data_IF_520801618426
#
_entry.id   IF_520801618426
#
_cell.length_a   1.000
_cell.length_b   1.000
_cell.length_c   1.000
_cell.angle_alpha   90.00
_cell.angle_beta   90.00
_cell.angle_gamma   90.00
#
_symmetry.space_group_name_H-M   'P 1'
#
loop_
_entity.id
_entity.type
_entity.pdbx_description
1 polymer ?
#
# COMPACT_ATOMS: atom_id res chain seq x y z
N UNK A 1 33.77 -12.98 3.02
CA UNK A 1 32.29 -13.01 3.17
C UNK A 1 31.40 -12.45 4.41
N UNK A 2 30.73 -11.32 4.38
CA UNK A 2 30.39 -10.51 5.79
C UNK A 2 29.18 -11.41 6.36
N UNK A 3 29.47 -11.65 7.73
CA UNK A 3 28.07 -12.35 8.27
C UNK A 3 26.95 -11.35 8.01
N UNK A 4 25.96 -12.08 7.41
CA UNK A 4 24.61 -11.38 7.62
C UNK A 4 24.57 -11.23 9.20
N UNK A 5 23.96 -10.00 9.22
CA UNK A 5 23.93 -9.82 11.02
C UNK A 5 22.45 -10.03 10.83
N UNK A 6 22.15 -11.11 11.18
CA UNK A 6 20.56 -11.52 11.59
C UNK A 6 19.96 -11.35 12.99
N UNK A 7 20.40 -10.20 13.57
CA UNK A 7 19.56 -9.26 14.67
C UNK A 7 18.41 -8.81 14.25
N UNK A 8 18.65 -7.57 13.07
CA UNK A 8 18.26 -6.93 12.68
C UNK A 8 16.98 -6.69 11.42
N UNK A 9 15.73 -6.51 11.77
CA UNK A 9 14.57 -6.55 10.70
C UNK A 9 15.22 -6.33 9.02
N UNK A 10 14.60 -6.57 8.11
CA UNK A 10 15.15 -6.52 6.48
C UNK A 10 14.63 -4.76 6.31
N UNK A 11 15.22 -3.99 5.42
CA UNK A 11 14.49 -2.67 5.46
C UNK A 11 12.64 -2.18 5.19
N UNK A 12 12.28 -3.43 4.69
CA UNK A 12 10.73 -2.98 4.72
C UNK A 12 10.36 -3.21 6.00
N UNK A 13 10.34 -4.15 6.88
CA UNK A 13 10.33 -3.94 8.07
C UNK A 13 10.62 -3.48 9.30
N UNK A 14 11.88 -2.61 8.46
CA UNK A 14 12.50 -1.38 9.23
C UNK A 14 12.22 0.22 8.58
N UNK A 15 11.40 0.43 7.66
CA UNK A 15 11.21 1.07 6.59
C UNK A 15 10.59 2.56 7.99
N UNK A 16 11.12 3.39 7.48
CA UNK A 16 10.35 4.66 8.43
C UNK A 16 10.46 6.06 7.49
N UNK A 17 9.70 6.62 7.72
CA UNK A 17 9.40 7.82 6.80
C UNK A 17 7.46 7.97 6.74
N UNK A 18 7.35 8.63 5.47
CA UNK A 18 5.92 8.99 5.45
C UNK A 18 4.80 7.60 5.58
N UNK A 19 4.07 7.22 5.76
CA UNK A 19 3.10 6.54 5.88
C UNK A 19 2.18 6.27 5.10
N UNK A 20 1.74 6.02 4.18
CA UNK A 20 0.77 5.82 3.06
C UNK A 20 -0.24 4.95 2.73
N UNK A 21 -1.12 4.65 3.69
CA UNK A 21 -2.41 3.49 3.50
C UNK A 21 -3.16 4.11 2.55
N UNK A 22 -2.77 2.89 1.36
CA UNK A 22 -3.90 3.14 0.22
C UNK A 22 -5.01 2.14 0.61
N UNK A 23 -5.90 2.67 0.24
CA UNK A 23 -7.36 1.87 0.64
C UNK A 23 -8.04 2.18 -0.64
N UNK A 24 -9.00 1.25 -1.00
CA UNK A 24 -10.26 2.19 -2.26
C UNK A 24 -11.72 2.08 -1.02
N UNK A 25 -12.57 3.15 -2.08
CA UNK A 25 -13.58 3.30 -1.23
C UNK A 25 -14.87 1.98 -1.87
N UNK A 26 -15.62 1.55 -1.06
CA UNK A 26 -16.76 0.54 -1.15
C UNK A 26 -18.34 1.03 -0.70
N UNK A 27 -19.11 0.74 -1.46
CA UNK A 27 -20.60 0.68 -0.80
C UNK A 27 -20.92 0.03 0.19
N UNK A 28 -21.18 0.14 1.61
CA UNK A 28 -22.36 -0.38 2.31
C UNK A 28 -23.08 -0.16 3.22
N UNK A 29 -23.96 -1.14 3.27
CA UNK A 29 -25.50 -0.15 3.59
C UNK A 29 -24.79 0.69 5.16
N UNK A 30 -25.75 1.50 5.20
CA UNK A 30 -25.71 3.06 5.95
C UNK A 30 -26.06 2.14 7.53
N UNK A 31 -26.28 1.03 8.02
CA UNK A 31 -26.64 0.49 9.16
C UNK A 31 -24.91 0.10 9.44
N UNK A 32 -23.93 -0.32 8.40
CA UNK A 32 -22.77 -0.68 8.97
C UNK A 32 -22.13 -0.20 9.69
N UNK A 33 -21.49 -0.66 10.53
CA UNK A 33 -20.82 -0.05 11.99
C UNK A 33 -19.21 0.29 11.04
N UNK A 34 -18.86 1.58 11.24
CA UNK A 34 -18.05 2.26 10.82
C UNK A 34 -18.39 2.72 9.44
N UNK A 35 -19.29 2.53 8.97
CA UNK A 35 -19.71 3.18 7.28
C UNK A 35 -19.47 4.60 7.83
N UNK A 36 -19.45 5.29 6.68
CA UNK A 36 -18.85 6.72 6.49
C UNK A 36 -17.53 7.18 6.48
N UNK A 37 -16.62 8.19 6.00
CA UNK A 37 -15.21 8.12 5.56
C UNK A 37 -14.65 9.37 6.65
N UNK A 38 -15.74 9.60 7.63
CA UNK A 38 -15.03 10.15 8.92
C UNK A 38 -15.31 11.89 8.30
N UNK A 39 -14.42 12.73 8.16
CA UNK A 39 -14.96 14.04 7.69
C UNK A 39 -15.78 14.83 6.69
N UNK A 40 -15.75 13.36 5.46
CA UNK A 40 -16.77 13.50 4.71
C UNK A 40 -18.09 13.24 4.74
N UNK A 41 -19.00 14.13 4.21
CA UNK A 41 -21.11 13.99 4.18
C UNK A 41 -20.89 12.55 3.69
N UNK A 42 -21.83 11.73 4.98
CA UNK A 42 -22.90 10.67 4.41
C UNK A 42 -22.99 10.58 3.16
N UNK A 43 -22.63 9.60 2.56
CA UNK A 43 -23.11 8.65 1.58
C UNK A 43 -22.27 9.76 0.21
N UNK A 44 -20.97 10.06 0.53
CA UNK A 44 -20.17 11.11 -0.16
C UNK A 44 -18.92 11.07 -0.66
N UNK A 45 -18.44 9.58 -1.08
CA UNK A 45 -16.80 8.91 -0.97
C UNK A 45 -16.88 9.18 -2.21
N UNK A 46 -17.70 9.30 -3.36
CA UNK A 46 -17.24 9.56 -4.84
C UNK A 46 -18.29 10.56 -5.68
N UNK A 47 -18.48 10.79 -6.64
CA UNK A 47 -19.47 12.02 -7.37
C UNK A 47 -20.46 11.63 -7.30
N UNK A 48 -21.11 9.69 -7.13
CA UNK A 48 -22.19 9.46 -6.50
C UNK A 48 -22.86 9.29 -5.28
N UNK A 49 -24.18 10.36 -5.23
CA UNK A 49 -24.10 9.98 -3.63
C UNK A 49 -25.42 8.75 -3.41
N UNK A 50 -24.90 7.98 -2.47
CA UNK A 50 -25.82 6.62 -2.29
C UNK A 50 -26.79 6.87 -1.30
N UNK A 51 -26.81 8.05 -0.51
CA UNK A 51 -27.53 8.30 0.70
C UNK A 51 -28.68 7.95 0.73
N UNK A 52 -30.08 8.51 -0.07
CA UNK A 52 -30.87 7.96 -0.87
C UNK A 52 -31.45 6.43 -0.81
N UNK A 53 -30.36 5.52 -0.80
CA UNK A 53 -30.60 3.82 -1.20
C UNK A 53 -30.47 3.45 0.22
N UNK A 54 -30.07 4.19 0.99
CA UNK A 54 -29.70 3.31 2.34
C UNK A 54 -28.31 3.09 2.32
N UNK A 55 -27.59 3.48 1.86
CA UNK A 55 -26.05 3.19 1.91
C UNK A 55 -25.33 4.16 2.20
N UNK A 56 -23.73 3.96 2.54
CA UNK A 56 -22.65 4.70 2.85
C UNK A 56 -21.73 4.34 2.04
N UNK A 57 -20.63 5.07 1.88
CA UNK A 57 -19.19 4.64 1.93
C UNK A 57 -18.26 4.01 2.75
N UNK A 58 -17.35 3.57 2.87
CA UNK A 58 -17.01 3.01 3.93
C UNK A 58 -14.93 2.75 2.87
N UNK A 59 -13.74 2.58 3.37
CA UNK A 59 -12.71 2.00 3.51
C UNK A 59 -12.28 0.69 3.28
N UNK A 60 -11.78 -0.01 2.19
CA UNK A 60 -11.22 -1.13 2.46
C UNK A 60 -9.95 -1.50 1.88
N UNK A 61 -9.10 -2.45 2.29
CA UNK A 61 -7.79 -2.59 1.57
C UNK A 61 -7.48 -2.92 0.16
N UNK A 62 -6.79 -2.85 -0.28
CA UNK A 62 -6.26 -2.90 -1.98
C UNK A 62 -6.66 -4.32 -2.33
N UNK A 63 -7.29 -4.47 -3.17
CA UNK A 63 -7.36 -5.83 -4.21
C UNK A 63 -6.00 -6.45 -4.67
N UNK A 64 -6.21 -7.73 -4.55
CA UNK A 64 -4.81 -8.18 -5.71
C UNK A 64 -4.83 -7.57 -6.31
N UNK A 65 -3.12 -7.47 -6.88
CA UNK A 65 -3.07 -6.62 -8.38
C UNK A 65 -1.42 -6.32 -7.97
N UNK A 66 -1.15 -5.23 -8.32
CA UNK A 66 0.30 -4.71 -8.51
C UNK A 66 -0.10 -3.08 -8.09
N UNK A 67 0.87 -2.57 -7.21
CA UNK A 67 1.16 -1.07 -6.91
C UNK A 67 2.56 -0.42 -7.21
N UNK A 68 2.42 0.47 -7.73
CA UNK A 68 3.50 1.18 -8.29
C UNK A 68 3.77 2.47 -7.86
N UNK A 69 5.49 3.12 -7.55
CA UNK A 69 5.63 4.27 -7.05
C UNK A 69 6.55 4.89 -8.31
N UNK A 70 6.01 5.90 -8.88
CA UNK A 70 6.99 6.38 -9.53
C UNK A 70 7.64 7.85 -8.93
N UNK A 71 9.03 7.68 -8.59
CA UNK A 71 9.62 9.39 -7.90
C UNK A 71 9.96 10.44 -8.80
N UNK A 72 9.42 11.41 -8.89
CA UNK A 72 10.19 12.29 -9.83
C UNK A 72 11.62 12.81 -9.69
N UNK A 73 11.93 13.09 -8.66
CA UNK A 73 13.53 13.89 -7.95
C UNK A 73 14.12 12.87 -6.84
N UNK A 74 15.45 13.16 -6.12
CA UNK A 74 16.08 12.61 -5.21
C UNK A 74 15.10 12.09 -4.40
N UNK A 75 14.26 10.95 -4.58
CA UNK A 75 13.60 9.45 -3.79
C UNK A 75 14.80 8.81 -3.00
N UNK A 76 14.41 7.71 -2.24
CA UNK A 76 15.73 7.11 -1.58
C UNK A 76 16.33 6.05 -2.44
N UNK A 77 16.60 6.04 -3.56
CA UNK A 77 16.88 5.52 -4.86
C UNK A 77 17.86 6.36 -5.72
N UNK A 78 17.42 7.08 -5.90
CA UNK A 78 17.62 8.76 -6.61
C UNK A 78 16.50 9.16 -7.33
N UNK A 79 16.72 9.86 -8.39
CA UNK A 79 15.99 10.70 -9.67
C UNK A 79 15.40 9.47 -10.78
N UNK A 80 13.89 9.51 -11.01
CA UNK A 80 13.40 9.20 -11.77
C UNK A 80 13.42 7.66 -11.43
N UNK A 81 12.91 7.55 -10.44
CA UNK A 81 13.21 5.66 -9.68
C UNK A 81 11.87 5.48 -10.12
N UNK A 82 11.42 3.81 -9.72
CA UNK A 82 10.34 2.80 -9.76
C UNK A 82 10.61 2.51 -8.61
N UNK A 83 9.22 2.08 -7.88
CA UNK A 83 9.56 1.31 -7.07
C UNK A 83 7.73 0.74 -6.82
N UNK A 84 7.69 -0.70 -6.79
CA UNK A 84 6.46 -1.56 -7.05
C UNK A 84 5.97 -2.51 -6.06
N UNK A 85 4.71 -2.92 -5.67
CA UNK A 85 4.53 -3.63 -4.62
C UNK A 85 3.28 -4.73 -5.14
N UNK A 86 3.31 -6.38 -5.31
CA UNK A 86 2.48 -7.01 -4.99
C UNK A 86 1.43 -6.99 -4.11
N UNK A 87 -0.02 -7.00 -4.70
CA UNK A 87 -0.87 -6.68 -3.34
C UNK A 87 -1.31 -8.02 -3.24
N UNK A 88 -1.63 -8.49 -1.86
CA UNK A 88 -2.11 -10.09 -1.90
C UNK A 88 -3.73 -9.76 -2.07
N UNK A 89 -4.05 -11.16 -1.57
CA UNK A 89 -5.68 -11.11 -1.55
C UNK A 89 -6.34 -10.34 -0.46
N UNK A 90 -5.91 -10.56 0.54
CA UNK A 90 -5.96 -9.34 1.61
C UNK A 90 -5.17 -8.27 2.17
N UNK A 91 -4.58 -8.06 0.43
CA UNK A 91 -4.20 -6.29 0.70
C UNK A 91 -2.41 -6.35 1.29
N UNK A 92 -2.33 -7.00 1.80
CA UNK A 92 -1.10 -6.69 1.93
C UNK A 92 0.00 -6.81 1.30
N UNK A 93 0.85 -5.76 0.94
CA UNK A 93 1.80 -5.25 0.50
C UNK A 93 2.96 -5.88 0.33
N UNK A 94 3.39 -6.78 -0.83
CA UNK A 94 4.82 -7.50 -0.89
C UNK A 94 5.85 -6.24 -2.07
N UNK A 95 6.66 -5.85 -1.17
CA UNK A 95 7.85 -4.99 -2.17
C UNK A 95 8.73 -5.72 -2.86
N UNK A 96 8.35 -5.40 -4.20
CA UNK A 96 9.33 -6.30 -5.17
C UNK A 96 10.63 -5.31 -4.89
N UNK A 97 11.72 -6.45 -6.00
CA UNK A 97 13.25 -5.99 -6.28
C UNK A 97 13.54 -4.61 -7.07
N UNK A 98 12.62 -4.61 -7.86
CA UNK A 98 12.28 -3.18 -8.64
C UNK A 98 11.02 -3.38 -9.23
N UNK A 99 10.62 -2.12 -9.96
CA UNK A 99 9.83 -1.74 -10.76
C UNK A 99 10.13 -3.03 -12.40
N UNK A 100 10.78 -3.07 -12.54
CA UNK A 100 10.78 -4.19 -13.99
C UNK A 100 10.93 -5.19 -13.60
N UNK A 101 11.24 -6.13 -12.30
CA UNK A 101 10.77 -7.62 -11.92
C UNK A 101 10.20 -7.60 -11.25
N UNK A 102 9.09 -6.74 -11.18
CA UNK A 102 7.58 -6.69 -10.59
C UNK A 102 7.04 -7.86 -10.78
N UNK A 103 6.47 -8.65 -10.03
CA UNK A 103 5.56 -9.78 -9.91
C UNK A 103 4.70 -9.91 -8.87
N UNK A 104 3.29 -10.29 -9.91
CA UNK A 104 2.16 -10.50 -8.70
C UNK A 104 2.38 -11.40 -8.08
N UNK A 105 1.81 -11.91 -7.22
CA UNK A 105 1.14 -13.01 -6.19
C UNK A 105 0.23 -14.05 -6.73
N UNK A 106 1.01 -15.01 -6.65
CA UNK A 106 0.48 -16.37 -7.60
C UNK A 106 -0.46 -16.80 -6.05
N UNK A 107 -1.92 -17.31 -5.75
CA UNK A 107 -2.46 -17.52 -4.77
C UNK A 107 -2.61 -15.93 -3.66
N UNK A 108 -3.86 -16.27 -2.33
CA UNK A 108 -3.92 -15.47 -1.25
C UNK A 108 -3.11 -14.53 -0.74
N UNK A 109 -1.82 -15.40 -0.71
CA UNK A 109 -0.70 -14.97 0.28
C UNK A 109 0.46 -14.15 0.22
N UNK A 110 1.33 -13.19 1.09
CA UNK A 110 2.34 -12.55 0.67
C UNK A 110 3.46 -14.08 0.51
N UNK A 111 5.00 -13.98 -0.27
CA UNK A 111 5.34 -15.12 0.35
C UNK A 111 6.48 -15.13 1.95
N UNK A 112 6.75 -16.17 2.05
CA UNK A 112 7.66 -16.35 3.17
C UNK A 112 8.83 -15.21 3.48
N UNK A 113 9.21 -14.03 4.19
CA UNK A 113 10.38 -13.95 4.62
C UNK A 113 11.13 -14.59 5.60
N UNK A 114 11.78 -15.56 4.78
CA UNK A 114 13.27 -15.69 5.88
C UNK A 114 14.25 -15.32 6.63
N UNK A 115 13.95 -13.86 6.82
CA UNK A 115 14.57 -13.46 7.96
C UNK A 115 13.87 -13.66 9.50
N UNK A 116 14.78 -13.95 10.49
CA UNK A 116 14.38 -14.13 11.97
C UNK A 116 13.55 -13.07 12.24
N UNK A 117 13.79 -11.88 12.42
CA UNK A 117 12.72 -10.88 12.83
C UNK A 117 12.22 -9.90 12.14
N UNK A 118 10.97 -9.66 12.33
CA UNK A 118 9.87 -9.58 11.19
C UNK A 118 9.58 -8.33 12.44
N UNK A 119 8.66 -7.77 11.32
CA UNK A 119 7.40 -6.72 11.60
C UNK A 119 6.82 -6.72 10.55
N UNK A 120 5.81 -7.04 10.40
CA UNK A 120 4.51 -8.02 9.83
C UNK A 120 4.13 -6.33 9.11
N UNK A 121 3.22 -5.93 10.14
CA UNK A 121 2.44 -4.33 10.17
C UNK A 121 2.72 -3.55 9.36
N UNK A 122 4.11 -3.18 9.40
CA UNK A 122 5.16 -2.31 8.04
C UNK A 122 4.20 -3.28 6.75
N UNK A 123 4.28 -3.82 6.32
CA UNK A 123 3.42 -4.58 4.60
C UNK A 123 2.07 -4.07 4.91
N UNK A 124 1.19 -3.71 5.75
CA UNK A 124 -0.18 -3.12 5.45
C UNK A 124 0.04 -1.24 4.85
N UNK A 125 0.85 -0.83 5.00
CA UNK A 125 1.12 0.59 4.08
C UNK A 125 2.73 0.95 3.07
N UNK A 126 2.47 1.90 2.32
CA UNK A 126 4.20 2.35 1.87
C UNK A 126 4.43 3.24 2.17
N UNK A 127 6.00 3.45 2.98
CA UNK A 127 6.49 4.28 3.15
C UNK A 127 7.79 5.23 2.35
N UNK A 128 7.00 5.71 2.25
CA UNK A 128 7.42 7.27 1.23
C UNK A 128 9.57 7.66 2.49
N UNK A 129 10.26 6.80 1.94
CA UNK A 129 11.41 7.15 2.87
C UNK A 129 11.99 8.75 2.48
N UNK A 130 12.36 9.64 2.86
CA UNK A 130 12.90 10.76 3.14
C UNK A 130 11.78 11.99 1.90
N UNK A 131 10.81 11.50 2.46
CA UNK A 131 9.37 13.26 1.59
C UNK A 131 10.08 13.80 1.12
N UNK A 132 10.68 14.86 2.04
CA UNK A 132 11.59 15.62 1.93
C UNK A 132 12.67 15.81 0.35
N UNK A 133 12.89 14.71 -0.03
CA UNK A 133 13.85 14.79 -1.43
C UNK A 133 13.20 14.30 -2.79
N UNK A 134 11.95 13.71 -2.07
CA UNK A 134 10.92 13.04 -3.33
C UNK A 134 10.51 13.88 -4.49
N UNK A 135 10.05 15.10 -4.33
CA UNK A 135 9.41 15.60 -4.92
C UNK A 135 8.25 15.34 -5.37
N UNK A 136 8.01 15.02 -6.56
CA UNK A 136 6.38 14.92 -6.65
C UNK A 136 6.55 13.18 -6.60
N UNK A 137 5.29 12.20 -6.12
CA UNK A 137 5.16 10.81 -5.81
C UNK A 137 3.99 10.48 -6.93
N UNK A 138 4.11 9.91 -7.90
CA UNK A 138 2.95 9.62 -8.42
C UNK A 138 2.76 7.75 -8.06
N UNK A 139 1.39 7.97 -7.39
CA UNK A 139 0.88 6.12 -7.26
C UNK A 139 0.04 5.97 -8.90
N UNK A 140 0.68 4.35 -8.74
CA UNK A 140 -0.67 3.56 -9.50
C UNK A 140 -0.88 2.48 -9.47
N UNK A 141 -2.23 1.46 -9.84
CA UNK A 141 -2.70 0.46 -9.26
C UNK A 141 -2.86 0.02 -10.60
N UNK A 142 -2.61 -1.31 -10.36
CA UNK A 142 -3.19 -2.32 -11.65
C UNK A 142 -3.62 -3.96 -11.27
N UNK A 143 -5.07 -3.99 -11.65
CA UNK A 143 -5.46 -5.03 -12.11
C UNK A 143 -5.10 -6.11 -12.81
N UNK A 144 -4.10 -5.85 -13.87
CA UNK A 144 -3.97 -6.65 -14.98
C UNK A 144 -2.15 -6.84 -15.36
#
# INVERSE_FOLDING_TARGET
MTQNDTSTPCEVCNGTGLAILPVRYTVVPASCPGAGLGPFPKGRGSKEDVSAAGYDYAVRTLRQGMLYLFYEQSGPYGSRQWEAYAVAENGTLWRQVSGYAARRIAGGGVPSCSRPVHNAERMEFITLRYPHLCGTVWVMFSEH
#
